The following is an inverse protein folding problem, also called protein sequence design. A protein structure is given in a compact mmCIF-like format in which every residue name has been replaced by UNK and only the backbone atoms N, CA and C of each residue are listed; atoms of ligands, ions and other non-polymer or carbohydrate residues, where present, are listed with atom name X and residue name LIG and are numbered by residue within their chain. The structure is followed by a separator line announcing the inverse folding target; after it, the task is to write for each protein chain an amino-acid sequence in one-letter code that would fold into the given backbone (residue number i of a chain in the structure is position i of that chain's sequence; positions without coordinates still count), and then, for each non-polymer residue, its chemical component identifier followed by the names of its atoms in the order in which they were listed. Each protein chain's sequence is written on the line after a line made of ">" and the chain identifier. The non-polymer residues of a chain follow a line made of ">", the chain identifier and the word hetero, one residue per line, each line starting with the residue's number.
data_IF_451050477139
#
_entry.id   IF_451050477139
#
_cell.length_a   1.000
_cell.length_b   1.000
_cell.length_c   1.000
_cell.angle_alpha   90.00
_cell.angle_beta   90.00
_cell.angle_gamma   90.00
#
_symmetry.space_group_name_H-M   'P 1'
#
loop_
_entity.id
_entity.type
_entity.pdbx_description
1 polymer ?
#
# COMPACT_ATOMS: atom_id res chain seq x y z
N UNK A 1 -10.00 4.48 -16.68
CA UNK A 1 -9.85 4.73 -14.96
C UNK A 1 -10.54 3.70 -13.86
N UNK A 2 -10.42 2.61 -14.12
CA UNK A 2 -11.58 1.47 -13.24
C UNK A 2 -10.98 0.62 -12.45
N UNK A 3 -9.41 0.55 -12.52
CA UNK A 3 -8.86 -0.86 -11.60
C UNK A 3 -8.51 -0.26 -10.09
N UNK A 4 -8.60 0.64 -10.05
CA UNK A 4 -8.29 1.54 -8.87
C UNK A 4 -9.90 0.94 -7.59
N UNK A 5 -10.90 1.06 -7.98
CA UNK A 5 -12.10 0.34 -7.59
C UNK A 5 -11.94 -0.92 -6.94
N UNK A 6 -11.35 -1.36 -7.80
CA UNK A 6 -11.40 -2.95 -7.63
C UNK A 6 -10.59 -3.64 -6.83
N UNK A 7 -9.34 -3.11 -6.93
CA UNK A 7 -8.61 -2.73 -5.69
C UNK A 7 -9.08 -2.52 -4.28
N UNK A 8 -9.87 -1.11 -3.94
CA UNK A 8 -10.21 -1.29 -2.58
C UNK A 8 -11.47 -2.13 -1.89
N UNK A 9 -11.96 -2.89 -3.12
CA UNK A 9 -12.79 -3.79 -2.72
C UNK A 9 -12.48 -4.90 -2.08
N UNK A 10 -11.35 -5.89 -2.94
CA UNK A 10 -10.88 -6.28 -2.02
C UNK A 10 -10.08 -6.42 -1.07
N UNK A 11 -10.43 -4.81 0.09
CA UNK A 11 -9.70 -4.69 1.05
C UNK A 11 -11.02 -4.66 2.00
N UNK A 12 -12.23 -5.11 1.00
CA UNK A 12 -13.31 -4.99 1.98
C UNK A 12 -14.27 -6.21 2.18
N UNK A 13 -14.56 -6.74 3.29
CA UNK A 13 -15.41 -7.72 3.19
C UNK A 13 -17.10 -7.23 3.19
N UNK A 14 -17.68 -7.19 2.16
CA UNK A 14 -18.79 -6.91 2.61
C UNK A 14 -19.51 -7.75 3.44
N UNK A 15 -20.45 -7.56 4.43
CA UNK A 15 -21.45 -7.70 5.38
C UNK A 15 -23.10 -7.20 5.16
N UNK A 16 -23.89 -8.61 5.00
CA UNK A 16 -25.19 -8.39 4.70
C UNK A 16 -25.62 -8.27 6.00
N UNK A 17 -26.15 -7.57 6.92
CA UNK A 17 -27.00 -7.84 7.77
C UNK A 17 -28.52 -7.71 7.33
N UNK A 18 -28.47 -9.23 7.36
CA UNK A 18 -29.63 -9.90 7.50
C UNK A 18 -30.61 -9.80 8.77
N UNK A 19 -32.09 -9.71 8.38
CA UNK A 19 -33.10 -9.68 9.09
C UNK A 19 -32.99 -8.44 10.15
N UNK A 20 -34.00 -7.64 9.66
CA UNK A 20 -33.89 -6.17 10.66
C UNK A 20 -35.19 -6.68 11.89
N UNK A 21 -34.89 -7.73 12.24
CA UNK A 21 -35.79 -7.95 13.96
C UNK A 21 -35.34 -6.33 14.52
N UNK A 22 -36.08 -5.21 14.96
CA UNK A 22 -35.96 -4.31 15.70
C UNK A 22 -34.29 -4.00 16.32
N UNK A 23 -32.89 -3.88 15.76
CA UNK A 23 -31.50 -4.07 16.49
C UNK A 23 -31.75 -2.58 17.39
N UNK A 24 -31.77 -2.34 18.70
CA UNK A 24 -31.99 -1.08 19.64
C UNK A 24 -30.44 -0.68 19.21
N UNK A 25 -30.46 0.58 19.44
CA UNK A 25 -29.36 1.77 18.82
C UNK A 25 -28.52 1.20 19.99
N UNK A 26 -28.21 0.78 20.88
CA UNK A 26 -27.11 0.46 21.17
C UNK A 26 -26.43 -1.11 20.86
N UNK A 27 -27.10 -2.20 20.66
CA UNK A 27 -26.72 -3.07 20.13
C UNK A 27 -26.15 -2.72 18.72
N UNK A 28 -26.78 -1.53 17.69
CA UNK A 28 -26.09 -1.36 16.47
C UNK A 28 -25.03 -0.80 16.66
N UNK A 29 -24.61 -0.38 17.85
CA UNK A 29 -23.24 0.43 17.60
C UNK A 29 -22.24 -0.51 18.38
N UNK A 30 -22.65 -1.56 18.90
CA UNK A 30 -22.13 -2.55 19.42
C UNK A 30 -21.70 -3.33 18.23
N UNK A 31 -23.00 -3.81 17.69
CA UNK A 31 -22.64 -4.52 15.80
C UNK A 31 -21.56 -3.92 15.00
N UNK A 32 -21.57 -2.81 15.06
CA UNK A 32 -21.22 -1.59 13.80
C UNK A 32 -19.74 -1.65 14.20
N UNK A 33 -19.12 -1.49 15.63
CA UNK A 33 -17.99 -1.81 15.85
C UNK A 33 -17.28 -2.59 15.71
N UNK A 34 -18.09 -3.56 16.15
CA UNK A 34 -17.26 -5.11 15.94
C UNK A 34 -16.78 -5.58 14.10
N UNK A 35 -18.23 -5.19 13.36
CA UNK A 35 -17.67 -5.38 11.80
C UNK A 35 -16.52 -4.25 11.67
N UNK A 36 -16.01 -2.93 11.90
CA UNK A 36 -15.45 -2.00 11.90
C UNK A 36 -14.27 -3.04 12.02
N UNK A 37 -14.11 -3.15 13.27
CA UNK A 37 -13.11 -4.22 14.14
C UNK A 37 -12.22 -5.28 13.12
N UNK A 38 -13.32 -6.29 12.47
CA UNK A 38 -13.19 -7.71 11.84
C UNK A 38 -12.59 -6.83 10.37
N UNK A 39 -13.22 -6.04 9.81
CA UNK A 39 -13.14 -5.43 8.26
C UNK A 39 -11.57 -5.12 8.41
N UNK A 40 -10.96 -4.38 9.46
CA UNK A 40 -9.89 -3.40 9.92
C UNK A 40 -8.99 -4.94 9.95
N UNK A 41 -8.94 -5.64 10.33
CA UNK A 41 -8.57 -6.98 10.57
C UNK A 41 -8.04 -7.44 9.45
N UNK A 42 -8.94 -8.02 8.87
CA UNK A 42 -8.87 -8.38 7.60
C UNK A 42 -8.36 -7.33 6.37
N UNK A 43 -8.16 -6.30 6.09
CA UNK A 43 -7.32 -5.29 5.57
C UNK A 43 -6.07 -5.49 6.03
N UNK A 44 -5.69 -5.57 7.10
CA UNK A 44 -4.53 -5.60 7.70
C UNK A 44 -4.14 -7.22 7.21
N UNK A 45 -4.25 -8.01 7.39
CA UNK A 45 -4.34 -9.38 6.94
C UNK A 45 -4.05 -9.50 5.36
N UNK A 46 -5.12 -9.26 4.31
CA UNK A 46 -5.50 -9.21 3.35
C UNK A 46 -4.50 -8.38 1.87
N UNK A 47 -4.03 -6.70 2.72
CA UNK A 47 -3.39 -6.11 1.92
C UNK A 47 -2.03 -5.81 2.86
N UNK A 48 -1.09 -5.21 2.12
CA UNK A 48 0.34 -4.89 2.22
C UNK A 48 0.35 -3.60 1.30
N UNK A 49 0.78 -2.30 2.07
CA UNK A 49 1.66 -1.15 1.09
C UNK A 49 3.14 -1.08 1.76
N UNK A 50 3.53 -1.23 0.67
CA UNK A 50 4.74 -0.71 0.90
C UNK A 50 5.49 0.54 0.12
N UNK A 51 5.99 1.20 0.83
CA UNK A 51 6.47 2.96 0.02
C UNK A 51 7.82 2.70 0.40
N UNK A 52 8.04 2.75 -1.27
CA UNK A 52 9.68 2.71 -1.77
C UNK A 52 10.32 4.35 -1.91
N UNK A 53 10.68 4.30 -0.38
CA UNK A 53 11.34 6.37 -0.38
C UNK A 53 13.07 6.25 -1.11
N UNK A 54 13.57 7.56 -0.80
CA UNK A 54 15.04 7.77 -1.09
C UNK A 54 15.48 7.04 -0.45
N UNK A 55 16.60 6.19 -0.86
CA UNK A 55 18.05 5.81 -0.62
C UNK A 55 18.43 6.15 0.65
N UNK A 56 19.13 5.76 1.24
CA UNK A 56 20.36 6.25 2.49
C UNK A 56 21.30 7.37 1.55
N UNK A 57 21.44 6.18 -0.16
CA UNK A 57 22.89 6.93 -0.22
C UNK A 57 22.25 8.13 -1.48
N UNK A 58 21.07 7.95 -1.96
CA UNK A 58 20.33 9.01 -2.26
C UNK A 58 19.97 10.45 -1.71
N UNK A 59 20.06 10.45 -0.03
CA UNK A 59 19.66 11.37 0.83
C UNK A 59 21.12 11.78 1.07
N UNK A 60 22.08 11.19 1.12
CA UNK A 60 23.59 11.56 1.62
C UNK A 60 23.80 12.57 0.94
N UNK A 61 23.78 11.76 -0.56
CA UNK A 61 24.16 12.88 -1.47
C UNK A 61 23.28 14.12 -2.30
N UNK A 62 21.93 14.08 -2.41
CA UNK A 62 20.30 14.64 -2.33
C UNK A 62 20.15 15.81 -0.97
N UNK A 63 20.13 15.37 0.23
CA UNK A 63 19.68 16.38 1.08
C UNK A 63 20.97 17.70 1.19
N UNK A 64 20.08 19.00 1.52
CA UNK A 64 19.97 20.06 1.61
C UNK A 64 19.75 20.60 3.12
N UNK A 65 20.02 21.16 3.77
CA UNK A 65 19.82 22.32 4.94
C UNK A 65 19.54 23.23 4.99
N UNK A 66 18.25 23.67 5.05
CA UNK A 66 17.30 24.40 5.32
C UNK A 66 16.95 24.74 5.88
N UNK A 67 15.95 26.70 5.93
CA UNK A 67 15.30 26.53 7.20
C UNK A 67 13.39 26.60 6.89
N UNK A 68 12.87 25.61 7.55
CA UNK A 68 11.86 25.50 7.41
C UNK A 68 10.53 26.04 7.57
N UNK A 69 10.37 26.82 6.77
CA UNK A 69 9.19 28.21 7.58
C UNK A 69 8.04 28.14 8.34
N UNK A 70 7.61 26.64 7.89
CA UNK A 70 6.06 26.00 8.54
C UNK A 70 6.94 25.53 10.37
N UNK A 71 7.82 24.96 10.43
CA UNK A 71 8.67 24.56 11.69
C UNK A 71 9.38 25.49 12.07
N UNK A 72 9.61 26.20 11.64
CA UNK A 72 10.58 27.27 12.16
C UNK A 72 11.82 26.67 12.73
N UNK A 73 12.43 25.79 12.06
CA UNK A 73 13.79 25.68 12.49
C UNK A 73 14.38 24.79 11.01
N UNK A 74 15.90 24.73 11.16
CA UNK A 74 16.83 23.67 10.26
C UNK A 74 16.35 22.64 9.91
N UNK A 75 16.01 21.97 8.95
CA UNK A 75 15.83 20.82 8.04
C UNK A 75 16.88 20.66 7.39
N UNK A 76 17.20 19.02 6.88
CA UNK A 76 17.86 18.18 6.45
C UNK A 76 16.97 17.53 5.51
N UNK A 77 16.91 17.49 4.39
CA UNK A 77 15.94 17.24 3.68
C UNK A 77 16.15 16.94 1.92
N UNK A 78 15.51 16.16 1.34
CA UNK A 78 15.70 15.76 -0.33
C UNK A 78 14.72 17.00 -0.90
N UNK A 79 15.20 18.77 -1.59
CA UNK A 79 14.04 19.50 -1.44
C UNK A 79 13.44 19.43 -3.35
N UNK A 80 12.13 19.57 -3.50
CA UNK A 80 11.75 19.17 -4.34
C UNK A 80 11.14 20.77 -5.47
N UNK A 81 12.05 21.70 -4.62
CA UNK A 81 11.73 22.89 -5.51
C UNK A 81 12.00 22.94 -6.31
N UNK A 82 11.68 23.70 -7.39
CA UNK A 82 12.00 24.18 -8.94
C UNK A 82 12.29 22.80 -9.73
N UNK A 83 11.67 21.63 -9.99
CA UNK A 83 12.43 20.37 -10.41
C UNK A 83 12.82 20.42 -12.26
N UNK A 84 12.24 21.28 -12.61
CA UNK A 84 12.67 21.51 -13.87
C UNK A 84 14.10 21.75 -14.34
N UNK A 85 14.05 23.02 -13.16
CA UNK A 85 15.19 23.96 -13.40
C UNK A 85 16.37 23.38 -12.37
N UNK A 86 16.42 22.43 -11.98
CA UNK A 86 17.34 22.21 -10.91
C UNK A 86 17.75 20.39 -11.81
N UNK A 87 16.86 19.90 -12.45
CA UNK A 87 17.09 18.70 -13.46
C UNK A 87 18.16 19.52 -14.35
N UNK A 88 17.95 20.44 -15.24
CA UNK A 88 18.42 20.88 -16.60
C UNK A 88 19.87 21.16 -15.66
N UNK A 89 19.98 21.47 -14.65
CA UNK A 89 21.14 21.94 -13.93
C UNK A 89 22.10 20.42 -13.67
N UNK A 90 21.32 19.43 -13.75
CA UNK A 90 22.19 18.29 -12.64
C UNK A 90 23.19 17.64 -13.35
N UNK A 91 24.42 17.32 -13.02
CA UNK A 91 25.16 16.46 -13.80
C UNK A 91 24.75 14.49 -13.71
N UNK A 92 23.93 14.63 -13.18
CA UNK A 92 23.29 13.01 -12.73
C UNK A 92 21.89 12.95 -12.99
N UNK A 93 20.95 13.64 -14.03
CA UNK A 93 19.35 14.18 -14.32
C UNK A 93 18.82 12.43 -13.43
N UNK A 94 19.01 11.51 -14.37
CA UNK A 94 18.29 10.31 -13.80
C UNK A 94 18.62 9.95 -12.26
N UNK A 95 19.56 9.99 -11.72
CA UNK A 95 20.18 9.81 -10.23
C UNK A 95 18.78 10.89 -9.23
N UNK A 96 18.64 12.03 -9.57
CA UNK A 96 18.58 13.11 -9.78
C UNK A 96 17.16 13.05 -9.58
N UNK A 97 16.22 12.92 -10.58
CA UNK A 97 14.84 12.23 -10.64
C UNK A 97 14.86 11.21 -9.77
N UNK A 98 15.51 9.89 -9.88
CA UNK A 98 14.92 8.75 -8.80
C UNK A 98 15.07 9.39 -7.26
N UNK A 99 16.13 10.24 -6.77
CA UNK A 99 15.75 10.64 -5.58
C UNK A 99 15.02 11.56 -4.69
N UNK A 100 13.66 11.46 -6.34
CA UNK A 100 12.68 12.34 -5.95
C UNK A 100 11.05 11.97 -6.80
N UNK A 101 11.11 10.69 -6.86
CA UNK A 101 10.07 9.69 -6.64
C UNK A 101 9.61 9.12 -6.09
N UNK A 102 7.95 8.79 -5.62
CA UNK A 102 8.10 8.09 -4.38
C UNK A 102 7.38 6.50 -5.15
N UNK A 103 7.38 5.75 -5.00
CA UNK A 103 6.92 4.26 -5.31
C UNK A 103 6.16 3.36 -4.11
N UNK A 104 4.97 3.83 -4.93
CA UNK A 104 3.89 3.17 -4.25
C UNK A 104 3.70 1.26 -4.17
N UNK A 105 3.92 0.68 -3.81
CA UNK A 105 3.83 -1.33 -4.38
C UNK A 105 2.81 -1.66 -3.06
N UNK A 106 1.39 -1.82 -3.47
CA UNK A 106 0.29 -2.43 -3.12
C UNK A 106 -0.42 -4.31 -3.39
N UNK A 107 0.02 -4.90 -2.41
CA UNK A 107 -0.87 -5.94 -2.34
C UNK A 107 -1.83 -6.51 -2.04
N UNK A 108 -2.32 -7.15 -2.27
CA UNK A 108 -4.24 -7.48 -2.26
C UNK A 108 -3.59 -8.80 -2.44
N UNK A 109 -4.05 -9.79 -1.16
CA UNK A 109 -4.87 -11.33 -1.45
C UNK A 109 -6.20 -11.79 -1.25
N UNK A 110 -6.63 -12.23 -2.71
CA UNK A 110 -8.21 -12.58 -2.98
C UNK A 110 -8.04 -13.40 -2.41
N UNK A 111 -9.35 -13.88 -2.15
CA UNK A 111 -9.64 -15.24 -2.07
C UNK A 111 -10.50 -15.67 -3.10
N UNK A 112 -10.25 -17.32 -3.33
CA UNK A 112 -10.55 -17.99 -4.75
C UNK A 112 -11.32 -18.83 -4.30
N UNK A 113 -12.84 -18.02 -4.64
CA UNK A 113 -14.10 -18.69 -4.35
C UNK A 113 -14.42 -19.94 -5.71
N UNK A 114 -13.28 -19.79 -6.47
CA UNK A 114 -13.89 -21.06 -7.43
C UNK A 114 -13.20 -22.41 -6.88
N UNK A 115 -13.61 -23.25 -6.53
CA UNK A 115 -13.29 -24.47 -6.16
C UNK A 115 -11.93 -24.99 -6.61
N UNK A 116 -12.19 -25.66 -7.87
CA UNK A 116 -11.66 -26.20 -8.97
C UNK A 116 -10.65 -25.13 -9.90
N UNK A 117 -10.72 -23.90 -9.47
CA UNK A 117 -9.89 -22.69 -9.95
C UNK A 117 -8.80 -22.77 -8.95
N UNK A 118 -9.08 -22.69 -7.75
CA UNK A 118 -8.57 -22.38 -6.58
C UNK A 118 -7.36 -23.16 -6.80
N UNK A 119 -7.37 -24.64 -6.77
CA UNK A 119 -6.62 -26.13 -6.36
C UNK A 119 -5.55 -25.38 -7.61
N UNK A 120 -5.66 -25.37 -8.76
CA UNK A 120 -4.52 -25.21 -10.05
C UNK A 120 -4.05 -23.67 -9.73
N UNK A 121 -4.53 -22.97 -9.16
CA UNK A 121 -3.68 -21.81 -8.46
C UNK A 121 -3.25 -21.53 -7.75
N UNK A 122 -3.35 -22.31 -6.74
CA UNK A 122 -2.71 -22.59 -5.22
C UNK A 122 -1.26 -23.63 -5.89
N UNK A 123 -1.24 -24.44 -6.73
CA UNK A 123 -0.53 -25.17 -7.36
C UNK A 123 0.64 -24.46 -8.25
N UNK A 124 0.45 -23.74 -8.92
CA UNK A 124 0.55 -22.50 -9.78
C UNK A 124 1.55 -21.73 -8.97
N UNK A 125 0.73 -21.25 -7.96
CA UNK A 125 1.57 -20.11 -6.98
C UNK A 125 2.88 -20.58 -6.03
N UNK A 126 2.87 -22.02 -6.05
CA UNK A 126 4.13 -22.33 -4.92
C UNK A 126 5.10 -22.26 -6.06
N UNK A 127 4.70 -22.24 -7.51
CA UNK A 127 5.81 -22.61 -8.36
C UNK A 127 6.28 -21.66 -9.12
N UNK A 128 5.75 -20.44 -8.91
CA UNK A 128 5.87 -19.17 -9.24
C UNK A 128 7.15 -18.25 -8.56
N UNK A 129 7.75 -18.73 -7.23
CA UNK A 129 8.52 -17.55 -6.31
C UNK A 129 8.65 -15.75 -6.03
N UNK A 130 7.54 -15.62 -6.64
CA UNK A 130 6.69 -14.37 -6.65
C UNK A 130 6.42 -14.09 -5.19
N UNK A 131 6.98 -12.85 -4.55
CA UNK A 131 6.82 -12.42 -3.25
C UNK A 131 5.61 -12.12 -2.64
N UNK A 132 4.81 -11.69 -3.49
CA UNK A 132 3.43 -11.35 -3.45
C UNK A 132 2.29 -12.73 -3.23
N UNK A 133 2.68 -14.06 -3.62
CA UNK A 133 1.99 -14.89 -4.09
C UNK A 133 2.61 -15.74 -2.75
N UNK A 134 3.95 -15.79 -2.01
CA UNK A 134 4.28 -15.85 -1.11
C UNK A 134 3.78 -15.40 0.51
N UNK A 135 3.50 -13.85 0.37
CA UNK A 135 3.06 -13.12 1.49
C UNK A 135 1.40 -13.23 1.78
N UNK A 136 1.30 -14.03 0.26
CA UNK A 136 -1.02 -14.22 0.24
C UNK A 136 -0.59 -16.25 0.96
N UNK A 137 0.35 -16.87 0.34
CA UNK A 137 -0.28 -18.19 0.57
C UNK A 137 0.15 -18.18 2.22
N UNK A 138 1.57 -17.43 2.81
CA UNK A 138 1.69 -17.52 4.12
C UNK A 138 0.48 -17.41 5.74
N UNK A 139 -0.80 -16.36 4.82
CA UNK A 139 -1.91 -15.54 5.09
C UNK A 139 -3.36 -16.90 4.65
N UNK A 140 -3.38 -17.23 4.04
CA UNK A 140 -4.19 -18.62 3.52
C UNK A 140 -4.48 -19.16 4.89
N UNK A 141 -4.06 -19.67 5.45
CA UNK A 141 -4.51 -20.23 7.13
C UNK A 141 -5.13 -19.42 7.95
N UNK A 142 -4.64 -18.56 7.90
CA UNK A 142 -5.14 -17.49 8.64
C UNK A 142 -7.03 -17.24 8.47
N UNK A 143 -7.12 -17.26 7.08
CA UNK A 143 -8.61 -16.99 6.60
C UNK A 143 -9.35 -18.04 5.92
N UNK A 144 -8.36 -19.14 6.10
CA UNK A 144 -8.99 -20.63 5.66
C UNK A 144 -9.82 -21.06 4.71
N UNK A 145 -8.92 -20.22 3.47
CA UNK A 145 -9.07 -19.93 1.84
C UNK A 145 -7.96 -19.81 1.61
N UNK A 146 -7.57 -20.35 0.17
CA UNK A 146 -6.44 -20.38 -0.72
C UNK A 146 -6.77 -18.66 -1.08
N UNK A 147 -5.87 -18.16 -1.36
CA UNK A 147 -5.57 -16.78 -1.62
C UNK A 147 -4.82 -16.52 -2.67
N UNK A 148 -5.17 -15.69 -3.54
CA UNK A 148 -4.34 -15.17 -4.96
C UNK A 148 -3.34 -13.57 -4.67
N UNK A 149 -2.31 -13.99 -4.95
CA UNK A 149 -1.62 -12.41 -4.68
C UNK A 149 -1.35 -11.35 -6.15
N UNK A 150 -2.61 -10.19 -5.74
CA UNK A 150 -2.50 -9.31 -6.60
C UNK A 150 -1.74 -7.95 -6.52
N UNK A 151 -0.17 -7.50 -7.34
CA UNK A 151 0.22 -6.81 -6.75
C UNK A 151 -0.05 -5.64 -8.28
N UNK A 152 -0.06 -4.54 -7.39
CA UNK A 152 -0.01 -2.92 -8.05
C UNK A 152 1.13 -2.18 -7.81
N UNK A 153 1.87 -1.26 -8.50
CA UNK A 153 2.58 -0.62 -8.44
C UNK A 153 2.33 1.09 -9.14
N UNK A 154 2.37 2.21 -8.71
CA UNK A 154 2.27 3.33 -8.39
C UNK A 154 3.56 3.75 -8.43
N UNK A 155 4.06 4.74 -9.80
CA UNK A 155 5.11 5.35 -9.44
C UNK A 155 4.98 6.94 -9.41
N UNK A 156 5.40 8.10 -8.90
CA UNK A 156 4.97 9.29 -9.02
C UNK A 156 5.94 10.44 -8.89
N UNK A 157 6.47 11.44 -8.83
CA UNK A 157 6.91 12.80 -7.99
C UNK A 157 6.74 12.70 -6.47
N UNK A 158 7.43 13.49 -5.74
CA UNK A 158 7.56 13.65 -4.12
C UNK A 158 6.75 15.12 -4.68
N UNK A 159 5.78 15.56 -3.66
CA UNK A 159 4.99 16.53 -3.81
C UNK A 159 5.92 17.02 -2.45
N UNK A 160 6.50 17.06 -1.35
CA UNK A 160 6.71 17.70 -0.17
C UNK A 160 8.25 16.89 -0.26
N UNK A 161 8.85 17.80 0.41
CA UNK A 161 10.55 17.42 0.74
C UNK A 161 10.66 16.17 1.82
N UNK A 162 11.38 15.35 1.45
CA UNK A 162 11.72 13.98 1.66
C UNK A 162 12.97 14.28 3.41
N UNK A 163 12.85 13.89 4.46
CA UNK A 163 13.05 13.58 5.52
C UNK A 163 13.67 12.27 6.07
N UNK A 164 14.55 11.96 6.20
CA UNK A 164 14.91 10.57 7.62
C UNK A 164 14.75 10.64 8.69
N UNK A 165 13.88 10.17 9.22
CA UNK A 165 13.04 9.71 10.54
C UNK A 165 13.71 8.64 11.25
#
# INVERSE_FOLDING_TARGET
>A
MERTLAAAMSAARPVLVSDSAAVDAADFRSLAARLTAEQLLHAKLAARIRIDSPSAEQFERFSETRFDLVLNQQVTEIAIDHPLVRLAASDSPEQWLAARQLKLEIWWCQPLEVPLAAAVLAELSALINNPVQVFCAARAAALDKPLWGLRHSIEGPMLSGYRRF
#
